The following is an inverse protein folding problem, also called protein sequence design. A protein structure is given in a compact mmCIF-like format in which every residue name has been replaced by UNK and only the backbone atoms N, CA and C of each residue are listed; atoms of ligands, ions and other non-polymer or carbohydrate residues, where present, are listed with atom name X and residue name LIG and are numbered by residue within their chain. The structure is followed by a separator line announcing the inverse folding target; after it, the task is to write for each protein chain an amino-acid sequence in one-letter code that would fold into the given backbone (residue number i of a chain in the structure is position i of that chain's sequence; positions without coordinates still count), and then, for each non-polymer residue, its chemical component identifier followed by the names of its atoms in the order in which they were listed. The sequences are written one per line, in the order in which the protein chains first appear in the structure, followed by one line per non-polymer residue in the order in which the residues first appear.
data_IF_285926002591
#
_entry.id   IF_285926002591
#
_cell.length_a   1.000
_cell.length_b   1.000
_cell.length_c   1.000
_cell.angle_alpha   90.00
_cell.angle_beta   90.00
_cell.angle_gamma   90.00
#
_symmetry.space_group_name_H-M   'P 1'
#
loop_
_entity.id
_entity.type
_entity.pdbx_description
1 polymer ?
#
# COMPACT_ATOMS: atom_id res chain seq x y z
N UNK A 1 -34.01 -6.32 -24.70
CA UNK A 1 -33.35 -5.91 -23.79
C UNK A 1 -32.59 -6.60 -22.98
N UNK A 2 -31.11 -6.50 -22.86
CA UNK A 2 -30.11 -6.55 -22.60
C UNK A 2 -30.18 -6.74 -20.88
N UNK A 3 -30.75 -7.50 -20.18
CA UNK A 3 -30.57 -7.59 -19.01
C UNK A 3 -29.08 -7.25 -18.13
N UNK A 4 -28.80 -6.19 -17.35
CA UNK A 4 -27.06 -6.38 -17.24
C UNK A 4 -27.06 -6.99 -16.39
N UNK A 5 -25.95 -8.07 -16.76
CA UNK A 5 -25.32 -9.18 -15.50
C UNK A 5 -25.40 -7.66 -14.02
N UNK A 6 -26.18 -8.53 -13.03
CA UNK A 6 -25.91 -7.84 -11.89
C UNK A 6 -27.06 -6.89 -10.67
N UNK A 7 -28.37 -7.54 -11.48
CA UNK A 7 -29.27 -6.86 -11.21
C UNK A 7 -29.72 -7.67 -9.42
N UNK A 8 -28.54 -8.67 -9.43
CA UNK A 8 -28.80 -9.44 -8.03
C UNK A 8 -27.24 -9.61 -6.92
N UNK A 9 -26.47 -7.95 -7.34
CA UNK A 9 -25.47 -7.66 -6.70
C UNK A 9 -25.82 -7.29 -4.90
N UNK A 10 -25.30 -7.58 -3.77
CA UNK A 10 -24.86 -7.16 -2.66
C UNK A 10 -25.28 -5.84 -2.77
N UNK A 11 -24.29 -4.80 -3.57
CA UNK A 11 -24.25 -3.70 -3.20
C UNK A 11 -25.28 -3.32 -3.89
N UNK A 12 -26.51 -3.40 -4.66
CA UNK A 12 -27.60 -2.91 -4.88
C UNK A 12 -28.94 -3.72 -4.36
N UNK A 13 -28.56 -4.49 -3.11
CA UNK A 13 -29.25 -4.80 -1.82
C UNK A 13 -30.18 -4.01 -1.33
N UNK A 14 -29.82 -2.89 -0.98
CA UNK A 14 -30.07 -1.51 -0.67
C UNK A 14 -30.58 -0.42 -1.16
N UNK A 15 -31.00 -0.68 -2.45
CA UNK A 15 -31.35 0.44 -3.35
C UNK A 15 -32.91 0.24 -3.54
N UNK A 16 -33.25 1.49 -3.85
CA UNK A 16 -34.92 1.70 -4.38
C UNK A 16 -34.37 2.00 -6.21
N UNK A 17 -34.71 0.89 -6.77
CA UNK A 17 -35.26 1.13 -8.20
C UNK A 17 -36.50 1.69 -8.39
N UNK A 18 -35.61 2.94 -9.83
CA UNK A 18 -37.01 4.14 -10.14
C UNK A 18 -38.17 3.07 -11.08
N UNK A 19 -39.05 3.64 -11.34
CA UNK A 19 -40.35 3.28 -11.81
C UNK A 19 -40.50 2.70 -12.60
N UNK A 20 -39.31 3.02 -13.51
CA UNK A 20 -38.86 2.54 -15.06
C UNK A 20 -37.91 1.70 -15.34
N UNK A 21 -37.93 1.01 -14.42
CA UNK A 21 -36.55 -0.09 -14.00
C UNK A 21 -35.30 0.58 -14.30
N UNK A 22 -35.05 1.49 -14.86
CA UNK A 22 -33.36 1.90 -15.29
C UNK A 22 -32.62 2.08 -14.61
N UNK A 23 -32.79 2.35 -13.48
CA UNK A 23 -32.25 3.32 -12.47
C UNK A 23 -32.39 2.46 -10.59
N UNK A 24 -31.32 2.11 -10.45
CA UNK A 24 -31.01 1.72 -8.66
C UNK A 24 -30.59 3.43 -7.96
N UNK A 25 -31.03 3.85 -7.16
CA UNK A 25 -30.61 4.57 -6.05
C UNK A 25 -30.09 4.03 -4.73
N UNK A 26 -29.13 3.86 -4.39
CA UNK A 26 -28.34 3.34 -3.33
C UNK A 26 -27.70 4.37 -2.21
N UNK A 27 -27.99 5.13 -1.08
CA UNK A 27 -28.26 5.64 -0.32
C UNK A 27 -26.16 5.65 0.30
N UNK A 28 -25.50 6.45 -0.01
CA UNK A 28 -24.59 6.73 0.68
C UNK A 28 -23.75 6.60 2.27
N UNK A 29 -23.95 5.86 2.78
CA UNK A 29 -24.07 6.12 4.60
C UNK A 29 -22.66 5.04 4.82
N UNK A 30 -22.45 5.56 6.40
CA UNK A 30 -21.67 4.44 7.01
C UNK A 30 -20.16 4.58 6.62
N UNK A 31 -19.18 3.82 6.25
CA UNK A 31 -18.07 3.58 5.62
C UNK A 31 -17.65 4.20 4.49
N UNK A 32 -18.47 4.14 3.51
CA UNK A 32 -18.57 4.61 2.28
C UNK A 32 -18.68 5.77 2.24
N UNK A 33 -19.60 6.71 2.98
CA UNK A 33 -19.86 7.89 3.22
C UNK A 33 -18.39 8.66 3.94
N UNK A 34 -17.76 7.89 4.60
CA UNK A 34 -16.34 8.48 5.38
C UNK A 34 -15.50 8.87 4.63
N UNK A 35 -15.10 7.12 4.00
CA UNK A 35 -14.48 7.28 2.73
C UNK A 35 -14.41 8.03 1.84
N UNK A 36 -15.66 8.51 1.70
CA UNK A 36 -15.92 9.57 -0.25
C UNK A 36 -15.71 10.67 0.67
N UNK A 37 -15.49 11.39 1.32
CA UNK A 37 -15.39 12.32 1.99
C UNK A 37 -13.96 12.83 2.65
N UNK A 38 -13.47 11.43 3.38
CA UNK A 38 -11.70 11.54 3.30
C UNK A 38 -11.24 11.31 2.07
N UNK A 39 -11.52 10.84 0.93
CA UNK A 39 -10.95 10.82 -0.30
C UNK A 39 -10.75 12.08 -1.15
N UNK A 40 -11.92 13.04 -0.74
CA UNK A 40 -12.32 14.36 -1.58
C UNK A 40 -11.01 15.18 -0.77
N UNK A 41 -11.56 15.22 0.79
CA UNK A 41 -10.44 16.23 1.64
C UNK A 41 -8.68 15.48 0.73
N UNK A 42 -8.58 14.62 0.90
CA UNK A 42 -7.32 14.24 0.79
C UNK A 42 -6.71 14.75 -0.52
N UNK A 43 -7.71 14.14 -1.77
CA UNK A 43 -7.45 14.43 -3.15
C UNK A 43 -7.23 16.28 -3.19
N UNK A 44 -8.27 17.03 -2.81
CA UNK A 44 -8.08 18.60 -3.72
C UNK A 44 -8.02 19.50 -2.38
N UNK A 45 -7.08 19.15 -1.19
CA UNK A 45 -6.31 19.65 -0.13
C UNK A 45 -4.91 19.32 -0.19
N UNK A 46 -4.56 18.34 -0.22
CA UNK A 46 -2.82 17.43 -0.77
C UNK A 46 -2.84 17.58 -1.89
N UNK A 47 -1.70 18.50 -2.90
CA UNK A 47 -1.26 18.55 -4.05
C UNK A 47 -0.92 17.02 -4.39
N UNK A 48 -1.64 16.37 -5.19
CA UNK A 48 -0.45 15.11 -5.40
C UNK A 48 0.58 15.04 -6.34
N UNK A 49 1.76 14.09 -6.22
CA UNK A 49 2.43 13.92 -7.55
C UNK A 49 2.89 12.85 -7.43
N UNK A 50 2.99 11.82 -7.94
CA UNK A 50 3.37 10.37 -8.56
C UNK A 50 4.85 10.21 -8.98
N UNK A 51 5.64 9.92 -8.49
CA UNK A 51 6.87 8.71 -9.36
C UNK A 51 6.76 7.88 -9.51
N UNK A 52 7.25 6.84 -10.57
CA UNK A 52 7.57 5.80 -10.53
C UNK A 52 8.81 4.99 -10.72
N UNK A 53 9.02 3.63 -10.54
CA UNK A 53 10.22 3.08 -10.68
C UNK A 53 10.24 1.24 -11.33
N UNK A 54 10.28 0.80 -12.62
CA UNK A 54 10.20 -0.29 -12.74
C UNK A 54 11.57 -0.80 -12.10
N UNK A 55 11.26 -2.10 -11.52
CA UNK A 55 12.31 -2.61 -10.58
C UNK A 55 12.53 -4.17 -11.17
N UNK A 56 13.68 -5.02 -11.44
CA UNK A 56 13.90 -6.53 -11.36
C UNK A 56 13.57 -6.87 -9.88
N UNK A 57 12.70 -7.19 -9.52
CA UNK A 57 12.83 -8.31 -7.88
C UNK A 57 12.66 -9.82 -7.98
N UNK A 58 13.64 -10.21 -9.04
CA UNK A 58 14.02 -12.00 -8.71
C UNK A 58 15.14 -12.32 -8.05
N UNK A 59 15.46 -11.88 -6.94
CA UNK A 59 16.52 -11.87 -5.81
C UNK A 59 15.37 -12.09 -4.84
N UNK A 60 14.55 -10.84 -4.91
CA UNK A 60 13.34 -10.63 -3.82
C UNK A 60 12.55 -11.95 -4.21
N UNK A 61 12.27 -12.65 -5.30
CA UNK A 61 10.90 -14.04 -5.49
C UNK A 61 11.71 -15.20 -5.18
N UNK A 62 13.18 -15.13 -5.16
CA UNK A 62 14.29 -15.97 -4.44
C UNK A 62 14.46 -16.27 -2.80
N UNK A 63 14.54 -14.81 -1.79
CA UNK A 63 14.63 -14.89 -0.82
C UNK A 63 12.79 -15.43 -0.40
N UNK A 64 11.98 -14.66 -1.07
CA UNK A 64 10.53 -15.77 -0.15
C UNK A 64 10.01 -17.08 -0.88
N UNK A 65 10.68 -17.46 -1.47
CA UNK A 65 10.89 -18.78 -1.79
C UNK A 65 11.69 -19.55 -0.51
N UNK A 66 13.25 -18.83 -0.37
CA UNK A 66 13.88 -19.51 0.87
C UNK A 66 12.95 -19.53 2.42
N UNK A 67 12.62 -18.03 2.31
CA UNK A 67 11.82 -17.92 3.81
C UNK A 67 10.75 -18.93 3.74
N UNK A 68 9.80 -19.06 2.70
CA UNK A 68 8.66 -19.92 2.41
C UNK A 68 8.95 -21.48 3.24
N UNK A 69 10.46 -21.93 3.22
CA UNK A 69 11.05 -22.78 3.01
C UNK A 69 11.88 -22.92 4.36
N UNK A 70 11.89 -21.89 5.35
CA UNK A 70 12.63 -21.72 6.80
C UNK A 70 11.84 -22.05 8.04
N UNK A 71 11.61 -22.85 8.71
CA UNK A 71 11.48 -23.00 9.92
C UNK A 71 11.12 -22.00 10.71
N UNK A 72 11.43 -21.13 11.11
CA UNK A 72 11.08 -20.10 11.60
C UNK A 72 9.56 -18.79 11.18
N UNK A 73 9.83 -19.37 9.20
CA UNK A 73 8.76 -18.69 9.10
C UNK A 73 7.67 -19.65 8.81
N UNK A 74 7.20 -21.09 9.25
CA UNK A 74 6.52 -21.72 9.05
C UNK A 74 5.20 -21.79 9.51
N UNK A 75 4.70 -20.90 10.08
CA UNK A 75 3.45 -20.33 10.94
C UNK A 75 2.83 -18.93 10.08
N UNK A 76 3.82 -18.43 9.33
CA UNK A 76 3.12 -17.15 8.61
C UNK A 76 3.41 -17.32 7.20
N UNK A 77 2.78 -16.46 6.60
CA UNK A 77 2.25 -16.16 5.11
C UNK A 77 3.63 -15.28 4.53
N UNK A 78 4.54 -15.98 3.98
CA UNK A 78 5.73 -15.13 3.52
C UNK A 78 5.02 -14.48 2.03
N UNK A 79 4.65 -13.17 1.82
CA UNK A 79 4.97 -12.87 0.70
C UNK A 79 5.87 -11.92 -0.01
N UNK A 80 5.50 -11.67 -1.25
CA UNK A 80 6.87 -10.29 -1.54
C UNK A 80 6.65 -9.08 -0.76
N UNK A 81 4.82 -8.71 -0.52
CA UNK A 81 4.63 -7.40 0.05
C UNK A 81 5.17 -7.43 1.38
N UNK A 82 5.38 -8.25 1.91
CA UNK A 82 6.30 -8.71 3.21
C UNK A 82 7.63 -7.76 2.70
N UNK A 83 8.74 -8.11 1.83
CA UNK A 83 9.51 -7.56 1.63
C UNK A 83 9.58 -5.99 1.13
N UNK A 84 8.80 -5.87 0.37
CA UNK A 84 8.07 -4.49 0.08
C UNK A 84 8.13 -3.35 1.22
N UNK A 85 7.19 -3.58 2.38
CA UNK A 85 6.75 -3.14 3.72
C UNK A 85 8.51 -3.29 4.36
N UNK A 86 9.13 -3.98 4.40
CA UNK A 86 10.53 -3.83 4.78
C UNK A 86 10.78 -2.95 4.20
N UNK A 87 11.59 -2.93 2.86
CA UNK A 87 12.03 -2.15 2.12
C UNK A 87 12.01 -0.53 2.44
N UNK A 88 10.53 -0.29 2.32
CA UNK A 88 9.50 1.12 2.53
C UNK A 88 9.93 1.69 4.17
N UNK A 89 10.17 0.81 4.85
CA UNK A 89 10.58 1.19 6.58
C UNK A 89 11.96 1.10 6.74
N UNK A 90 12.82 0.30 5.20
CA UNK A 90 14.13 0.93 5.51
C UNK A 90 14.26 2.51 4.54
N UNK A 91 13.66 2.89 3.60
CA UNK A 91 13.97 3.48 3.12
C UNK A 91 13.46 4.86 4.15
N UNK A 92 12.41 4.69 5.01
CA UNK A 92 11.93 6.06 5.22
C UNK A 92 12.98 6.07 6.38
N UNK A 93 13.55 5.27 7.19
CA UNK A 93 14.60 5.45 8.01
C UNK A 93 15.89 6.35 7.51
N UNK A 94 16.19 5.88 6.00
CA UNK A 94 17.18 6.88 5.20
C UNK A 94 16.46 8.41 4.79
N UNK A 95 15.19 8.51 4.55
CA UNK A 95 14.54 9.95 4.34
C UNK A 95 13.41 10.32 5.24
N UNK A 96 13.68 10.31 6.83
CA UNK A 96 12.95 10.45 7.41
C UNK A 96 11.91 11.37 7.37
N UNK A 97 11.97 12.59 6.52
CA UNK A 97 11.50 13.51 6.11
C UNK A 97 10.20 13.08 5.20
N UNK A 98 10.08 12.05 5.08
CA UNK A 98 8.61 11.36 3.96
C UNK A 98 7.85 10.99 5.18
N UNK A 99 7.59 10.87 6.08
CA UNK A 99 7.28 10.49 6.97
C UNK A 99 6.41 11.57 8.35
N UNK A 100 5.66 12.20 7.70
CA UNK A 100 5.28 13.79 8.08
C UNK A 100 3.96 13.79 8.24
N UNK A 101 3.13 15.21 8.75
CA UNK A 101 2.01 15.52 8.30
C UNK A 101 1.94 16.97 8.15
N UNK A 102 1.11 17.28 7.16
CA UNK A 102 0.27 19.08 7.62
C UNK A 102 -0.29 19.51 8.52
N UNK A 103 -0.23 19.97 9.29
CA UNK A 103 -1.22 20.75 10.11
C UNK A 103 -1.40 22.01 9.61
N UNK A 104 -2.44 22.08 8.88
CA UNK A 104 -2.74 23.35 8.76
C UNK A 104 -3.33 24.25 9.48
N UNK A 105 -4.03 23.65 10.45
CA UNK A 105 -4.51 25.05 11.36
C UNK A 105 -2.89 25.56 12.80
N UNK A 106 -1.81 25.14 12.28
CA UNK A 106 -0.74 25.38 13.55
C UNK A 106 0.26 26.01 12.11
N UNK A 107 0.00 25.78 11.01
CA UNK A 107 0.90 26.20 10.02
C UNK A 107 2.08 25.55 10.14
N UNK A 108 1.92 24.06 10.61
CA UNK A 108 3.43 23.70 10.79
C UNK A 108 3.25 21.72 9.90
N UNK A 109 4.25 21.66 10.08
CA UNK A 109 5.09 20.28 9.64
C UNK A 109 5.24 19.73 10.90
N UNK A 110 4.38 18.40 11.15
CA UNK A 110 4.90 17.71 11.83
C UNK A 110 5.44 15.92 11.54
N UNK A 111 6.88 15.97 11.73
CA UNK A 111 7.78 14.43 11.25
C UNK A 111 7.66 13.47 12.54
N UNK A 112 7.50 12.56 12.01
CA UNK A 112 7.04 11.60 13.03
C UNK A 112 8.50 10.79 13.29
N UNK A 113 8.60 10.21 14.58
CA UNK A 113 9.74 9.97 15.03
C UNK A 113 9.79 8.12 14.86
N UNK A 114 8.14 7.38 14.65
CA UNK A 114 7.34 6.12 14.57
C UNK A 114 6.87 6.55 13.29
N UNK A 115 6.79 4.78 12.75
CA UNK A 115 6.02 4.59 11.40
C UNK A 115 4.87 3.26 12.19
N UNK A 116 3.45 4.35 11.63
CA UNK A 116 2.24 2.69 11.78
C UNK A 116 2.10 2.48 10.30
N UNK A 117 2.71 1.67 9.75
CA UNK A 117 2.53 1.21 8.70
C UNK A 117 1.30 0.52 7.92
N UNK A 118 0.29 1.89 7.26
CA UNK A 118 -0.80 1.16 6.25
C UNK A 118 -0.90 0.26 5.41
N UNK A 119 -1.48 -0.64 5.67
CA UNK A 119 -2.06 -1.64 4.39
C UNK A 119 -3.07 -1.50 4.20
N UNK A 120 -3.61 -0.78 2.98
CA UNK A 120 -4.93 -1.42 2.45
C UNK A 120 -5.23 -2.25 2.32
N UNK A 121 -6.17 -2.80 2.50
CA UNK A 121 -7.19 -4.26 2.36
C UNK A 121 -8.74 -3.75 2.17
N UNK A 122 -8.94 -4.34 0.95
CA UNK A 122 -10.14 -5.16 0.82
C UNK A 122 -11.08 -5.98 1.52
N UNK A 123 -11.64 -5.37 2.18
CA UNK A 123 -13.05 -6.27 3.26
C UNK A 123 -14.05 -6.00 3.11
N UNK A 124 -15.23 -6.94 3.43
CA UNK A 124 -16.62 -7.08 3.10
C UNK A 124 -17.22 -5.33 3.21
N UNK A 125 -16.81 -4.80 4.35
CA UNK A 125 -17.28 -3.37 4.70
C UNK A 125 -16.92 -2.55 3.28
N UNK A 126 -15.94 -2.87 2.48
CA UNK A 126 -15.32 -1.66 1.45
C UNK A 126 -13.53 -1.78 2.03
N UNK A 127 -13.23 -0.83 1.36
CA UNK A 127 -11.36 -0.66 1.42
C UNK A 127 -11.36 -0.14 3.01
N UNK A 128 -10.69 -0.90 4.12
CA UNK A 128 -9.65 -0.03 4.84
C UNK A 128 -8.30 -0.43 4.90
N UNK A 129 -7.80 0.57 5.43
CA UNK A 129 -6.27 1.19 6.01
C UNK A 129 -5.93 0.75 7.10
N UNK A 130 -6.33 -0.48 7.85
CA UNK A 130 -4.92 -1.01 9.36
C UNK A 130 -3.89 -0.40 8.81
N UNK A 131 -3.52 -0.23 10.26
CA UNK A 131 -1.79 -0.03 10.42
C UNK A 131 -1.43 -1.06 11.32
N UNK A 132 0.41 -1.25 11.19
CA UNK A 132 1.26 -1.93 11.92
C UNK A 132 1.60 -0.89 12.63
N UNK A 133 1.47 -0.70 14.13
CA UNK A 133 1.87 -0.25 14.92
C UNK A 133 3.37 -0.28 15.24
N UNK A 134 3.95 0.77 15.40
CA UNK A 134 5.90 0.63 15.24
C UNK A 134 6.49 -0.06 14.52
N UNK A 135 5.84 -0.65 13.38
CA UNK A 135 6.44 -1.28 12.27
C UNK A 135 7.96 -1.11 12.13
N UNK A 136 8.89 -0.40 11.81
CA UNK A 136 9.84 0.36 12.14
C UNK A 136 10.66 -0.38 12.88
N UNK A 137 10.37 -0.99 14.25
CA UNK A 137 10.87 -1.48 14.94
C UNK A 137 10.79 -2.93 15.08
N UNK A 138 10.15 -3.77 13.91
CA UNK A 138 9.92 -5.04 13.41
C UNK A 138 11.13 -5.54 12.73
N UNK A 139 11.72 -6.92 13.44
CA UNK A 139 12.06 -7.22 13.04
C UNK A 139 11.39 -7.90 11.15
N UNK A 140 12.26 -9.04 10.24
CA UNK A 140 11.51 -9.66 9.07
C UNK A 140 10.07 -10.65 9.77
N UNK A 141 10.57 -11.58 10.89
CA UNK A 141 9.40 -12.22 11.28
C UNK A 141 8.23 -11.60 11.75
N UNK A 142 8.54 -10.46 13.04
CA UNK A 142 7.50 -10.11 13.48
C UNK A 142 6.37 -9.04 12.75
N UNK A 143 7.43 -8.75 11.42
CA UNK A 143 6.46 -7.79 10.38
C UNK A 143 5.45 -8.86 9.73
N UNK A 144 5.90 -10.30 9.22
CA UNK A 144 5.13 -10.99 8.69
C UNK A 144 4.27 -11.54 9.67
N UNK A 145 4.22 -11.59 10.61
CA UNK A 145 3.25 -11.99 11.82
C UNK A 145 2.47 -10.97 12.33
N UNK A 146 2.25 -9.51 12.14
CA UNK A 146 1.72 -8.83 12.10
C UNK A 146 0.73 -8.40 10.42
N UNK A 147 1.52 -8.79 9.59
CA UNK A 147 0.78 -8.39 8.30
C UNK A 147 -0.07 -10.18 8.61
N UNK A 148 -0.08 -11.03 8.51
CA UNK A 148 -0.85 -11.86 8.60
C UNK A 148 -1.27 -11.52 9.62
N UNK A 149 -1.49 -11.49 10.89
CA UNK A 149 -3.03 -11.18 11.49
C UNK A 149 -3.88 -9.92 10.97
N UNK A 150 -3.27 -9.03 10.77
CA UNK A 150 -3.77 -7.90 10.04
C UNK A 150 -4.36 -8.00 8.63
N UNK A 151 -3.92 -9.06 8.06
CA UNK A 151 -4.95 -10.11 6.77
C UNK A 151 -6.41 -10.47 7.48
N UNK A 152 -5.99 -11.57 8.54
CA UNK A 152 -7.51 -12.70 9.59
C UNK A 152 -8.13 -11.66 9.88
N UNK A 153 -7.73 -10.36 10.52
CA UNK A 153 -8.64 -9.22 11.05
C UNK A 153 -9.21 -8.86 10.12
N UNK A 154 -9.08 -8.25 8.59
CA UNK A 154 -9.60 -7.34 7.70
C UNK A 154 -10.43 -8.76 6.90
N UNK A 155 -10.25 -9.92 7.06
CA UNK A 155 -10.79 -10.56 6.20
C UNK A 155 -12.26 -11.03 7.43
N UNK A 156 -12.17 -11.03 8.53
CA UNK A 156 -13.13 -11.26 9.69
C UNK A 156 -13.89 -10.37 9.69
N UNK A 157 -13.79 -8.96 9.29
CA UNK A 157 -14.21 -7.68 9.15
C UNK A 157 -14.24 -7.02 10.73
N UNK A 158 -13.39 -7.98 11.54
CA UNK A 158 -12.46 -7.27 13.17
C UNK A 158 -12.00 -6.59 13.16
N UNK A 159 -11.68 -5.43 11.78
CA UNK A 159 -11.16 -4.02 12.03
C UNK A 159 -11.50 -3.14 12.84
N UNK A 160 -11.21 -2.89 13.82
CA UNK A 160 -11.68 -1.71 14.81
C UNK A 160 -11.13 -0.05 14.07
N UNK A 161 -11.89 0.71 14.93
CA UNK A 161 -11.39 2.37 14.29
C UNK A 161 -9.61 2.49 15.04
N UNK A 162 -9.79 1.72 16.11
CA UNK A 162 -7.61 2.03 16.54
C UNK A 162 -6.96 1.52 15.60
N UNK A 163 -7.20 0.22 14.86
CA UNK A 163 -6.43 0.12 13.99
C UNK A 163 -6.36 0.86 12.73
N UNK A 164 -7.28 1.59 12.56
CA UNK A 164 -7.38 2.61 11.38
C UNK A 164 -6.54 4.23 11.94
N UNK A 165 -6.87 4.30 12.81
CA UNK A 165 -6.41 5.20 13.44
C UNK A 165 -4.48 5.68 13.72
N UNK A 166 -4.15 6.59 13.37
CA UNK A 166 -2.45 7.16 13.53
C UNK A 166 -1.61 6.59 12.51
N UNK A 167 -2.44 6.22 11.47
CA UNK A 167 -1.32 5.62 10.16
C UNK A 167 -0.23 6.86 9.79
N UNK A 168 0.91 6.43 9.46
CA UNK A 168 1.60 7.71 8.38
C UNK A 168 2.32 7.40 7.67
N UNK A 169 2.20 6.70 6.87
CA UNK A 169 3.08 5.90 5.43
C UNK A 169 1.89 4.67 5.32
N UNK A 170 1.56 4.42 4.08
CA UNK A 170 0.78 3.56 3.86
C UNK A 170 1.71 2.96 1.94
N UNK A 171 1.40 1.43 2.48
CA UNK A 171 1.68 0.30 0.90
C UNK A 171 0.40 -0.35 0.87
N UNK A 172 0.00 0.01 -0.72
CA UNK A 172 -1.31 -0.76 -1.76
C UNK A 172 -0.50 -1.56 -2.43
N UNK A 173 -1.31 -3.11 -1.93
CA UNK A 173 -1.05 -4.06 -3.42
C UNK A 173 -1.88 -4.23 -4.35
N UNK A 174 -1.96 -3.29 -5.51
CA UNK A 174 -2.82 -3.46 -6.81
C UNK A 174 -2.39 -4.85 -7.59
N UNK A 175 -1.26 -5.52 -7.43
CA UNK A 175 -0.60 -6.63 -8.08
C UNK A 175 -1.55 -7.76 -8.05
N UNK A 176 -2.16 -7.83 -6.67
CA UNK A 176 -2.99 -9.02 -6.94
C UNK A 176 -4.04 -9.20 -7.35
N UNK A 177 -4.49 -8.13 -7.95
CA UNK A 177 -5.57 -7.97 -9.05
C UNK A 177 -4.81 -7.76 -10.48
N UNK A 178 -3.80 -8.30 -10.67
CA UNK A 178 -3.35 -8.21 -11.99
C UNK A 178 -2.80 -6.76 -12.57
N UNK A 179 -2.61 -5.84 -12.48
CA UNK A 179 -2.31 -4.55 -12.10
C UNK A 179 -0.78 -3.82 -11.98
N UNK A 180 -0.39 -2.96 -12.93
CA UNK A 180 1.12 -3.15 -12.90
C UNK A 180 1.31 -1.75 -12.13
N UNK A 181 0.75 -0.69 -12.10
CA UNK A 181 0.49 -0.28 -11.35
C UNK A 181 -0.59 0.96 -11.18
N UNK A 182 -0.39 2.11 -10.29
CA UNK A 182 -1.71 3.08 -10.16
C UNK A 182 -0.90 4.45 -9.60
N UNK A 183 -1.97 5.79 -9.57
CA UNK A 183 -1.24 6.55 -8.70
C UNK A 183 -2.73 6.87 -7.53
N UNK A 184 -2.02 6.37 -6.41
CA UNK A 184 -3.20 5.99 -5.05
C UNK A 184 -3.12 7.50 -4.75
N UNK A 185 -4.62 7.56 -4.34
CA UNK A 185 -4.29 8.98 -3.48
C UNK A 185 -3.89 8.75 -1.91
N UNK A 186 -3.60 9.51 -1.33
CA UNK A 186 -3.31 10.13 -0.18
C UNK A 186 -4.37 9.23 1.19
N UNK A 187 -3.90 9.02 2.31
CA UNK A 187 -4.55 8.77 3.53
C UNK A 187 -4.51 10.06 4.16
N UNK A 188 -6.04 10.51 4.73
CA UNK A 188 -5.66 11.98 5.17
C UNK A 188 -4.48 11.80 6.18
N UNK A 189 -4.12 13.04 6.25
CA UNK A 189 -2.57 13.21 7.66
C UNK A 189 -1.68 12.22 7.27
N UNK A 190 -1.19 11.24 5.91
CA UNK A 190 0.07 10.84 5.67
C UNK A 190 0.52 11.91 4.63
N UNK A 191 2.02 11.75 4.52
CA UNK A 191 2.40 12.26 3.55
C UNK A 191 3.35 11.66 2.01
N UNK A 192 2.72 9.87 2.55
CA UNK A 192 3.33 9.45 1.25
C UNK A 192 2.40 8.40 1.50
N UNK A 193 2.25 7.42 0.43
CA UNK A 193 1.60 5.91 -0.34
C UNK A 193 1.92 5.44 -1.46
N UNK A 194 3.13 4.13 -1.18
CA UNK A 194 3.58 3.42 -2.45
C UNK A 194 2.36 2.28 -2.70
N UNK A 195 2.26 2.75 -3.88
CA UNK A 195 1.55 1.15 -4.81
C UNK A 195 3.11 0.46 -5.26
N UNK A 196 2.52 -1.12 -4.85
CA UNK A 196 2.76 -2.23 -5.26
C UNK A 196 2.53 -2.68 -6.31
N UNK A 197 2.74 -3.37 -7.87
CA UNK A 197 2.26 -3.98 -8.98
C UNK A 197 1.94 -5.14 -9.21
N UNK A 198 2.05 -5.68 -9.82
CA UNK A 198 1.91 -7.04 -10.21
C UNK A 198 3.62 -7.49 -10.50
N UNK A 199 3.83 -8.37 -10.43
CA UNK A 199 5.35 -9.16 -10.08
C UNK A 199 5.02 -9.87 -11.35
N UNK A 200 5.63 -9.87 -12.91
CA UNK A 200 5.61 -10.52 -13.81
C UNK A 200 7.09 -11.08 -14.36
N UNK A 201 7.12 -12.60 -15.34
CA UNK A 201 8.01 -12.21 -16.22
C UNK A 201 7.96 -11.81 -17.32
N UNK A 202 9.37 -11.20 -17.36
CA UNK A 202 9.10 -9.78 -18.60
C UNK A 202 11.33 -10.36 -19.15
N UNK A 203 11.19 -9.99 -20.52
CA UNK A 203 12.73 -10.18 -21.22
C UNK A 203 13.42 -8.58 -20.11
N UNK A 204 14.47 -8.84 -19.82
CA UNK A 204 14.70 -7.74 -19.30
C UNK A 204 16.40 -7.75 -19.52
N UNK A 205 17.35 -6.76 -19.72
CA UNK A 205 18.79 -6.79 -19.79
C UNK A 205 19.30 -7.23 -18.53
N UNK A 206 20.10 -8.56 -18.63
CA UNK A 206 20.75 -8.18 -17.20
C UNK A 206 22.53 -9.02 -17.04
N UNK A 207 23.43 -8.40 -17.22
CA UNK A 207 25.01 -8.77 -17.57
C UNK A 207 25.26 -8.83 -18.59
N UNK A 208 24.48 -7.84 -19.37
CA UNK A 208 24.64 -7.53 -20.68
C UNK A 208 23.99 -8.96 -21.84
N UNK A 209 22.80 -9.12 -21.19
CA UNK A 209 22.10 -10.57 -21.91
C UNK A 209 20.75 -10.19 -22.06
N UNK A 210 20.10 -10.25 -22.55
CA UNK A 210 18.52 -10.07 -22.09
C UNK A 210 17.78 -11.78 -21.68
N UNK A 211 16.87 -11.40 -20.48
CA UNK A 211 16.88 -12.93 -19.92
C UNK A 211 15.50 -12.70 -18.94
N UNK A 212 15.00 -13.86 -18.65
CA UNK A 212 13.57 -13.58 -17.96
C UNK A 212 13.74 -13.08 -16.93
N UNK A 213 12.93 -12.12 -16.20
CA UNK A 213 13.21 -11.85 -14.88
C UNK A 213 11.92 -11.31 -14.26
N UNK A 214 11.46 -11.27 -12.90
CA UNK A 214 10.47 -11.10 -12.62
C UNK A 214 10.33 -9.88 -12.63
N UNK A 215 9.85 -8.69 -12.56
CA UNK A 215 9.49 -7.08 -12.97
C UNK A 215 8.74 -6.84 -12.41
N UNK A 216 8.25 -5.77 -11.29
CA UNK A 216 7.36 -4.82 -10.98
C UNK A 216 7.53 -3.75 -11.77
N UNK A 217 6.37 -2.94 -11.25
CA UNK A 217 6.46 -1.29 -10.96
C UNK A 217 6.11 -1.26 -10.10
N UNK A 218 6.86 0.26 -8.88
CA UNK A 218 6.21 0.64 -8.11
C UNK A 218 5.93 2.28 -8.42
N UNK A 219 4.86 2.89 -7.48
CA UNK A 219 4.83 3.96 -7.50
C UNK A 219 4.53 4.64 -6.32
N UNK A 220 5.25 6.13 -6.22
CA UNK A 220 5.04 6.60 -4.64
C UNK A 220 4.42 7.92 -5.15
N UNK A 221 3.58 7.70 -4.64
CA UNK A 221 2.60 9.45 -4.40
C UNK A 221 2.59 9.45 -2.98
N UNK A 222 2.96 11.88 -3.40
CA UNK A 222 3.29 11.95 -1.92
C UNK A 222 2.36 13.56 -1.90
N UNK A 223 2.13 14.19 -0.45
CA UNK A 223 1.85 15.56 -0.68
C UNK A 223 2.81 16.41 -1.16
N UNK A 224 3.05 17.08 -2.04
CA UNK A 224 4.09 18.00 -2.48
C UNK A 224 3.97 19.23 -1.98
N UNK A 225 3.66 19.61 -0.82
CA UNK A 225 3.74 20.35 -0.36
C UNK A 225 4.69 20.17 1.19
N UNK A 226 4.95 18.69 1.16
CA UNK A 226 5.74 18.27 2.68
C UNK A 226 6.84 17.54 1.54
N UNK A 227 6.83 16.88 0.41
CA UNK A 227 8.20 15.93 -0.46
C UNK A 227 7.84 16.50 -1.58
N UNK A 228 8.96 16.97 -1.65
CA UNK A 228 9.22 17.43 -3.03
C UNK A 228 9.77 16.17 -4.06
N UNK A 229 10.17 16.63 -5.22
CA UNK A 229 10.83 15.66 -6.23
C UNK A 229 12.04 14.54 -6.23
N UNK A 230 12.78 15.17 -5.25
CA UNK A 230 13.96 14.59 -4.81
C UNK A 230 14.08 13.60 -3.85
N UNK A 231 13.32 14.37 -2.85
CA UNK A 231 12.99 13.46 -1.81
C UNK A 231 12.31 12.22 -2.20
N UNK A 232 10.53 12.25 -2.90
CA UNK A 232 10.48 11.56 -3.36
C UNK A 232 10.86 10.33 -4.19
N UNK A 233 11.88 10.76 -5.11
CA UNK A 233 12.88 9.90 -5.75
C UNK A 233 14.07 9.19 -5.28
N UNK A 234 14.30 9.77 -4.47
CA UNK A 234 15.39 9.21 -3.44
C UNK A 234 14.61 8.33 -2.93
N UNK A 235 13.36 8.18 -2.45
CA UNK A 235 12.71 6.93 -1.13
C UNK A 235 12.28 5.99 -2.29
N UNK A 236 11.81 6.32 -3.36
CA UNK A 236 11.20 5.02 -3.75
C UNK A 236 12.32 4.34 -4.85
N UNK A 237 13.93 5.10 -4.95
CA UNK A 237 15.35 4.52 -5.26
C UNK A 237 15.76 3.72 -4.49
N UNK A 238 15.54 3.96 -3.51
CA UNK A 238 16.17 3.11 -2.08
C UNK A 238 15.27 1.81 -1.77
N UNK A 239 13.94 2.17 -2.15
CA UNK A 239 13.20 0.98 -1.83
C UNK A 239 13.03 -0.12 -3.24
N UNK A 240 13.26 0.38 -4.35
CA UNK A 240 13.90 -0.50 -5.45
C UNK A 240 15.39 -0.91 -5.24
N UNK A 241 16.14 -0.49 -4.45
CA UNK A 241 17.29 -0.84 -4.63
C UNK A 241 17.22 -2.77 -3.57
N UNK A 242 16.73 -1.63 -2.52
CA UNK A 242 16.13 -3.14 -1.61
C UNK A 242 15.63 -4.26 -2.10
N UNK A 243 14.50 -4.39 -3.15
CA UNK A 243 13.94 -5.50 -3.81
C UNK A 243 14.67 -5.62 -4.75
N UNK A 244 15.71 -5.19 -5.05
CA UNK A 244 16.31 -5.35 -6.66
C UNK A 244 18.14 -6.79 -5.85
N UNK A 245 17.54 -6.03 -4.70
CA UNK A 245 19.11 -7.00 -3.79
C UNK A 245 18.47 -6.75 -2.14
N UNK A 246 18.09 -7.35 -1.73
CA UNK A 246 17.57 -7.95 -0.26
C UNK A 246 19.02 -7.51 0.44
N UNK A 247 19.86 -7.91 0.30
CA UNK A 247 21.08 -8.19 0.93
C UNK A 247 21.53 -6.29 1.53
N UNK A 248 21.22 -5.81 0.85
CA UNK A 248 20.98 -4.23 1.28
C UNK A 248 19.97 -3.92 2.84
N UNK A 249 19.30 -4.57 3.05
CA UNK A 249 18.61 -4.75 4.18
C UNK A 249 19.46 -4.85 5.63
N UNK A 250 20.10 -5.57 5.65
CA UNK A 250 21.43 -5.98 6.50
C UNK A 250 22.04 -4.50 6.40
N UNK A 251 22.28 -3.75 5.51
CA UNK A 251 23.90 -2.91 5.45
C UNK A 251 22.74 -1.31 6.08
N UNK A 252 21.52 -1.51 5.74
CA UNK A 252 20.93 -0.49 6.25
C UNK A 252 19.27 -0.61 7.54
N UNK A 253 19.89 -2.05 8.08
CA UNK A 253 19.43 -2.42 9.28
C UNK A 253 19.63 -1.67 10.70
#
# INVERSE_FOLDING_TARGET
LATYPGDDGPWLASGTVSADGRQTRVPVRSVRKRTAEAMVASAFTAPHVTVFHTVDVTKTMRLVERLRADREFADVRVTPLLIAAKALLLAVRRHPEINASWDESAQEIVYKHYVNLGIAATTPRGLLVPNIKDAHRLGLLGLAQALAELTVNARASAISPADTADGTITITNVGVFGIDTGTPILNPGEAAILAFGAIRLQPWVHKGKIKQRHVTQLALSVDHRLVDGELASRTLADVAAVLAEPAHGLVWS
#
